data_IF_112236346661
#
_entry.id   IF_112236346661
#
_cell.length_a   1.000
_cell.length_b   1.000
_cell.length_c   1.000
_cell.angle_alpha   90.00
_cell.angle_beta   90.00
_cell.angle_gamma   90.00
#
_symmetry.space_group_name_H-M   'P 1'
#
loop_
_entity.id
_entity.type
_entity.pdbx_description
1 polymer ?
#
# COMPACT_ATOMS: atom_id res chain seq x y z
N UNK A 1 -9.57 20.72 37.58
CA UNK A 1 -10.84 19.99 36.59
C UNK A 1 -10.60 19.68 35.82
N UNK A 2 -10.62 18.77 35.90
CA UNK A 2 -10.34 17.33 34.39
C UNK A 2 -11.33 17.92 32.92
N UNK A 3 -10.89 17.36 32.33
CA UNK A 3 -11.80 17.31 30.82
C UNK A 3 -10.88 15.93 30.17
N UNK A 4 -12.02 15.57 29.41
CA UNK A 4 -12.34 14.43 28.58
C UNK A 4 -11.76 14.35 27.14
N UNK A 5 -10.43 13.60 27.30
CA UNK A 5 -9.66 13.53 25.87
C UNK A 5 -10.88 12.34 24.98
N UNK A 6 -10.29 13.02 23.50
CA UNK A 6 -10.72 11.75 22.35
C UNK A 6 -10.85 10.13 22.85
N UNK A 7 -9.70 9.82 23.55
CA UNK A 7 -9.65 8.40 23.79
C UNK A 7 -10.29 8.05 25.49
N UNK A 8 -11.59 8.88 26.02
CA UNK A 8 -12.38 8.75 26.91
C UNK A 8 -10.87 8.62 28.38
N UNK A 9 -10.21 8.87 28.22
CA UNK A 9 -9.12 9.39 29.68
C UNK A 9 -9.28 10.84 30.24
N UNK A 10 -8.93 11.17 31.47
CA UNK A 10 -9.36 12.38 32.13
C UNK A 10 -7.94 13.08 31.90
N UNK A 11 -8.09 14.33 31.71
CA UNK A 11 -6.52 15.05 32.32
C UNK A 11 -6.90 16.60 32.77
N UNK A 12 -6.08 17.01 33.35
CA UNK A 12 -6.28 18.42 33.94
C UNK A 12 -6.29 19.64 32.85
N UNK A 13 -7.36 20.26 33.15
CA UNK A 13 -7.50 21.54 31.98
C UNK A 13 -6.44 22.41 32.34
N UNK A 14 -5.50 22.50 31.15
CA UNK A 14 -4.87 23.72 31.33
C UNK A 14 -5.10 24.77 30.41
N UNK A 15 -5.19 25.89 30.84
CA UNK A 15 -5.32 27.35 29.97
C UNK A 15 -3.95 27.81 29.05
N UNK A 16 -3.02 27.39 29.46
CA UNK A 16 -1.87 27.54 28.68
C UNK A 16 -1.50 26.48 27.35
N UNK A 17 -2.40 25.30 27.47
CA UNK A 17 -2.37 24.17 26.28
C UNK A 17 -2.93 24.92 25.16
N UNK A 18 -4.00 25.71 25.49
CA UNK A 18 -5.51 26.30 24.71
C UNK A 18 -4.43 27.48 24.16
N UNK A 19 -3.96 28.65 25.08
CA UNK A 19 -2.99 29.50 24.31
C UNK A 19 -1.75 29.37 23.16
N UNK A 20 -1.31 28.11 23.17
CA UNK A 20 -0.60 27.51 22.62
C UNK A 20 -0.87 27.15 21.29
N UNK A 21 -2.00 26.52 21.25
CA UNK A 21 -3.10 25.87 20.09
C UNK A 21 -3.49 27.47 19.52
N UNK A 22 -3.91 28.54 19.84
CA UNK A 22 -4.14 29.58 19.43
C UNK A 22 -3.00 30.72 18.64
N UNK A 23 -1.91 30.31 19.62
CA UNK A 23 -0.69 30.80 19.21
C UNK A 23 -0.11 30.47 17.64
N UNK A 24 -0.21 29.01 17.95
CA UNK A 24 0.33 27.96 16.42
C UNK A 24 -0.29 28.13 15.35
N UNK A 25 -1.42 28.71 15.30
CA UNK A 25 -2.52 28.92 14.21
C UNK A 25 -2.66 30.53 14.00
N UNK A 26 -1.80 31.44 14.32
CA UNK A 26 -1.50 33.34 14.27
C UNK A 26 -0.28 33.22 13.72
N UNK A 27 0.94 31.98 14.20
CA UNK A 27 1.90 31.64 13.12
C UNK A 27 1.73 31.19 12.01
N UNK A 28 0.61 29.99 11.84
CA UNK A 28 0.52 28.90 10.55
C UNK A 28 0.17 30.27 9.46
N UNK A 29 -1.17 31.15 10.08
CA UNK A 29 -1.46 32.22 9.39
C UNK A 29 -0.82 33.26 8.75
N UNK A 30 0.56 33.54 9.49
CA UNK A 30 1.29 34.28 9.09
C UNK A 30 0.85 35.91 9.59
N UNK A 31 0.15 35.78 11.13
CA UNK A 31 -0.84 36.52 11.93
C UNK A 31 0.03 36.87 13.36
N UNK A 32 0.27 38.33 13.42
CA UNK A 32 0.46 38.20 14.77
C UNK A 32 -0.19 37.82 16.20
N UNK A 33 0.39 37.27 16.90
CA UNK A 33 -0.14 36.72 18.63
C UNK A 33 -0.28 37.73 19.19
N UNK A 34 -0.91 38.24 20.08
CA UNK A 34 -1.11 38.96 20.78
C UNK A 34 -2.04 38.43 21.81
N UNK A 35 -1.38 39.13 23.55
CA UNK A 35 -1.64 38.39 24.67
C UNK A 35 -3.26 38.56 24.97
N UNK A 36 -3.05 39.74 24.48
CA UNK A 36 -4.43 40.47 25.15
C UNK A 36 -6.02 39.67 24.07
N UNK A 37 -5.77 39.43 23.29
CA UNK A 37 -6.75 38.66 22.25
C UNK A 37 -6.80 36.79 22.67
N UNK A 38 -5.81 36.25 23.13
CA UNK A 38 -5.38 34.70 23.69
C UNK A 38 -6.26 35.20 25.16
N UNK A 39 -5.93 36.00 25.99
CA UNK A 39 -6.52 36.40 27.78
C UNK A 39 -7.80 36.36 27.09
N UNK A 40 -8.62 37.22 26.29
CA UNK A 40 -10.39 37.30 25.80
C UNK A 40 -10.71 35.97 25.60
N UNK A 41 -9.99 35.49 25.03
CA UNK A 41 -10.89 33.61 24.25
C UNK A 41 -10.61 32.97 25.30
N UNK A 42 -9.16 32.68 25.75
CA UNK A 42 -9.51 31.70 26.84
C UNK A 42 -10.13 31.78 28.16
N UNK A 43 -10.23 33.21 28.39
CA UNK A 43 -11.06 33.78 29.71
C UNK A 43 -12.71 33.31 29.59
N UNK A 44 -13.21 33.89 28.19
CA UNK A 44 -14.41 33.65 27.70
C UNK A 44 -14.77 32.05 27.27
N UNK A 45 -13.92 31.07 27.81
CA UNK A 45 -14.62 29.55 27.52
C UNK A 45 -15.17 29.07 28.88
N UNK A 46 -16.04 28.76 28.35
CA UNK A 46 -17.07 28.08 29.55
C UNK A 46 -16.48 26.64 29.54
N UNK A 47 -16.17 26.01 30.75
CA UNK A 47 -15.34 24.88 30.96
C UNK A 47 -15.88 24.65 31.98
N UNK A 48 -16.27 22.95 32.02
CA UNK A 48 -17.06 22.43 33.07
C UNK A 48 -15.79 20.96 33.51
N UNK A 49 -16.19 20.43 34.91
CA UNK A 49 -15.78 19.00 34.92
C UNK A 49 -16.47 17.94 33.92
N UNK A 50 -15.48 17.47 33.53
CA UNK A 50 -15.39 16.24 32.65
C UNK A 50 -16.06 16.36 31.09
N UNK A 51 -15.71 17.86 30.62
CA UNK A 51 -16.33 18.82 29.37
C UNK A 51 -15.40 17.94 28.35
N UNK A 52 -15.45 17.63 27.20
CA UNK A 52 -14.59 16.78 26.53
C UNK A 52 -13.91 17.91 25.74
N UNK A 53 -12.84 17.44 25.25
CA UNK A 53 -11.63 18.74 24.46
C UNK A 53 -12.17 19.25 23.48
N UNK A 54 -13.18 18.00 22.73
CA UNK A 54 -13.83 18.51 20.99
C UNK A 54 -15.03 19.89 21.64
N UNK A 55 -15.38 20.11 22.86
CA UNK A 55 -16.45 21.28 22.64
C UNK A 55 -15.57 22.09 23.28
N UNK A 56 -14.30 22.15 23.73
CA UNK A 56 -13.60 23.11 24.30
C UNK A 56 -12.78 24.02 23.04
N UNK A 57 -12.74 22.68 22.18
CA UNK A 57 -11.84 23.36 21.18
C UNK A 57 -13.07 24.26 20.03
N UNK A 58 -14.26 24.09 20.34
CA UNK A 58 -15.37 24.22 18.90
C UNK A 58 -15.36 25.90 19.48
N UNK A 59 -15.26 25.60 20.45
CA UNK A 59 -15.79 27.32 21.43
C UNK A 59 -14.47 27.99 20.87
N UNK A 60 -13.16 27.58 20.78
CA UNK A 60 -11.97 28.44 20.42
C UNK A 60 -12.17 28.69 18.90
N UNK A 61 -12.33 27.66 18.00
CA UNK A 61 -13.16 27.99 16.82
C UNK A 61 -14.16 29.31 16.52
N UNK A 62 -15.19 29.05 17.98
CA UNK A 62 -16.33 30.35 17.67
C UNK A 62 -15.63 31.19 17.51
N UNK A 63 -14.81 31.67 18.90
CA UNK A 63 -13.91 32.96 18.67
C UNK A 63 -13.61 33.57 18.31
N UNK A 64 -12.90 32.60 17.56
CA UNK A 64 -11.35 32.79 16.38
C UNK A 64 -12.49 33.11 15.05
N UNK A 65 -13.31 32.37 14.30
CA UNK A 65 -14.08 33.02 13.75
C UNK A 65 -14.60 34.45 13.49
N UNK A 66 -15.06 34.69 14.67
CA UNK A 66 -15.58 36.48 14.86
C UNK A 66 -14.50 37.05 15.08
N UNK A 67 -12.94 36.52 15.46
CA UNK A 67 -11.88 37.91 15.29
C UNK A 67 -11.34 37.81 14.13
N UNK A 68 -10.72 36.55 13.65
CA UNK A 68 -10.29 36.47 12.47
C UNK A 68 -10.30 35.00 11.56
N UNK A 69 -10.60 35.08 10.55
CA UNK A 69 -11.26 34.05 9.64
C UNK A 69 -10.42 33.07 9.29
N UNK A 70 -9.02 33.71 8.83
CA UNK A 70 -7.88 33.32 8.63
C UNK A 70 -7.05 32.40 9.49
N UNK A 71 -7.30 33.37 10.84
CA UNK A 71 -6.57 32.08 12.14
C UNK A 71 -7.07 31.29 12.21
N UNK A 72 -8.70 30.86 12.27
CA UNK A 72 -9.21 30.36 12.70
C UNK A 72 -9.27 29.35 11.62
N UNK A 73 -9.36 29.33 10.03
CA UNK A 73 -8.79 28.06 9.64
C UNK A 73 -8.08 27.86 9.57
N UNK A 74 -6.53 28.16 9.79
CA UNK A 74 -5.55 27.74 10.28
C UNK A 74 -5.24 26.97 11.48
N UNK A 75 -5.92 27.25 12.59
CA UNK A 75 -6.92 26.76 13.70
C UNK A 75 -7.17 25.14 13.47
N UNK A 76 -8.38 25.51 12.58
CA UNK A 76 -8.81 24.05 12.64
C UNK A 76 -8.08 22.95 11.67
N UNK A 77 -7.41 23.26 10.62
CA UNK A 77 -6.54 22.85 9.78
C UNK A 77 -5.30 22.33 10.47
N UNK A 78 -4.69 22.75 11.15
CA UNK A 78 -3.79 22.54 12.18
C UNK A 78 -4.21 21.50 13.12
N UNK A 79 -5.22 21.59 13.76
CA UNK A 79 -6.03 20.51 14.79
C UNK A 79 -6.47 19.43 13.82
N UNK A 80 -6.77 19.45 12.56
CA UNK A 80 -7.06 18.06 12.07
C UNK A 80 -6.23 17.44 11.69
N UNK A 81 -4.92 17.74 11.07
CA UNK A 81 -3.70 17.16 10.58
C UNK A 81 -3.16 16.80 12.04
N UNK A 82 -2.91 17.50 12.95
CA UNK A 82 -2.54 16.55 14.27
C UNK A 82 -3.47 15.60 14.60
N UNK A 83 -4.52 15.29 14.22
CA UNK A 83 -5.41 14.12 14.53
C UNK A 83 -5.13 13.05 13.48
N UNK A 84 -4.99 13.51 12.54
CA UNK A 84 -4.95 12.58 11.49
C UNK A 84 -2.90 12.40 11.82
N UNK A 85 -1.96 12.88 12.14
CA UNK A 85 -0.70 12.88 12.36
C UNK A 85 -1.14 11.50 13.29
N UNK A 86 -1.63 11.69 14.55
CA UNK A 86 -1.83 10.60 15.75
C UNK A 86 -2.44 9.28 15.46
N UNK A 87 -3.66 9.34 14.49
CA UNK A 87 -4.40 8.20 13.99
C UNK A 87 -3.35 7.41 13.12
N UNK A 88 -2.50 7.76 12.37
CA UNK A 88 -1.03 6.67 11.91
C UNK A 88 0.11 6.73 12.72
N UNK A 89 0.72 7.40 13.52
CA UNK A 89 1.04 7.02 14.66
C UNK A 89 0.35 5.79 15.59
N UNK A 90 -0.82 5.88 15.92
CA UNK A 90 -1.39 4.56 16.64
C UNK A 90 -1.64 3.72 15.84
N UNK A 91 -1.31 3.49 14.41
CA UNK A 91 -1.58 2.76 13.55
C UNK A 91 0.11 2.09 13.27
N UNK A 92 1.00 3.07 13.04
CA UNK A 92 2.05 2.32 13.21
C UNK A 92 2.80 1.86 14.62
N UNK A 93 2.71 2.33 15.52
CA UNK A 93 2.78 1.35 16.79
C UNK A 93 2.34 -0.18 16.63
N UNK A 94 0.52 -0.28 16.48
CA UNK A 94 -0.16 -1.39 16.70
C UNK A 94 0.77 -2.52 15.36
N UNK A 95 1.01 -1.54 14.22
CA UNK A 95 1.38 -2.64 13.15
C UNK A 95 2.93 -3.37 13.34
N UNK A 96 3.47 -2.44 14.39
CA UNK A 96 4.91 -3.26 14.64
C UNK A 96 4.86 -4.10 15.90
N UNK A 97 3.56 -3.71 16.59
CA UNK A 97 3.80 -4.57 17.86
C UNK A 97 3.13 -6.24 17.20
N UNK A 98 2.22 -6.03 16.01
CA UNK A 98 1.42 -7.20 15.59
C UNK A 98 2.61 -7.50 14.80
N UNK A 99 3.16 -7.34 14.26
CA UNK A 99 4.54 -7.70 13.42
C UNK A 99 5.85 -9.02 14.38
N UNK A 100 5.90 -7.91 15.73
CA UNK A 100 6.44 -8.74 16.28
C UNK A 100 6.22 -9.81 17.37
N UNK A 101 4.91 -10.13 17.32
CA UNK A 101 3.83 -10.72 17.78
C UNK A 101 4.09 -12.35 17.36
N UNK A 102 4.70 -12.55 15.69
CA UNK A 102 4.92 -13.62 14.86
C UNK A 102 3.29 -14.54 14.84
N UNK A 103 2.20 -13.38 14.88
CA UNK A 103 1.26 -14.11 14.65
C UNK A 103 0.51 -13.20 13.92
N UNK A 104 -0.37 -14.30 12.92
CA UNK A 104 -1.09 -13.50 11.65
C UNK A 104 -1.65 -12.30 11.42
N UNK A 105 -1.34 -11.48 11.07
CA UNK A 105 -1.90 -9.70 10.46
C UNK A 105 -3.67 -9.66 10.96
N UNK A 106 -4.11 -8.74 11.77
CA UNK A 106 -4.94 -8.03 11.68
C UNK A 106 -5.04 -7.01 10.25
N UNK A 107 -3.95 -6.69 10.03
CA UNK A 107 -3.86 -5.31 9.25
C UNK A 107 -3.86 -5.35 7.60
N UNK A 108 -3.34 -6.60 7.55
CA UNK A 108 -3.29 -7.31 6.05
C UNK A 108 -4.24 -7.35 5.75
N UNK A 109 -5.07 -6.65 4.55
CA UNK A 109 -6.05 -7.09 3.77
C UNK A 109 -5.73 -7.99 2.14
N UNK A 110 -4.60 -7.66 2.20
CA UNK A 110 -3.98 -8.38 0.77
C UNK A 110 -3.47 -9.75 0.93
N UNK A 111 -4.35 -10.77 0.75
CA UNK A 111 -3.79 -12.57 1.02
C UNK A 111 -2.21 -12.85 0.43
N UNK A 112 -1.40 -12.01 -0.44
CA UNK A 112 -0.29 -12.66 -1.34
C UNK A 112 0.56 -12.14 -0.14
N UNK A 113 0.65 -11.40 0.88
CA UNK A 113 1.12 -10.69 2.41
C UNK A 113 1.35 -11.67 3.71
N UNK A 114 1.76 -12.79 3.64
CA UNK A 114 2.00 -13.18 4.92
C UNK A 114 2.82 -12.74 6.09
N UNK A 115 3.90 -11.48 5.40
CA UNK A 115 4.82 -11.47 6.85
C UNK A 115 4.84 -9.75 6.76
N UNK A 116 4.35 -9.21 8.32
CA UNK A 116 4.79 -7.70 8.58
C UNK A 116 6.15 -7.41 8.29
N UNK A 117 6.47 -6.84 6.78
CA UNK A 117 7.63 -6.12 7.04
C UNK A 117 7.86 -3.96 6.74
N UNK A 118 9.05 -3.85 6.97
CA UNK A 118 9.08 -2.15 7.00
C UNK A 118 8.37 -1.96 5.16
N UNK A 119 8.29 -2.17 4.13
CA UNK A 119 7.99 -2.09 3.22
C UNK A 119 6.21 -2.75 3.15
N UNK A 120 5.90 -3.16 3.57
CA UNK A 120 4.27 -3.25 3.67
C UNK A 120 3.53 -2.02 4.67
N UNK A 121 4.62 -1.77 5.99
CA UNK A 121 3.73 -0.35 6.50
C UNK A 121 4.26 0.47 5.40
N UNK A 122 4.81 0.73 4.85
CA UNK A 122 5.10 2.09 3.96
C UNK A 122 3.81 1.70 2.65
N UNK A 123 3.73 0.51 2.34
CA UNK A 123 2.02 0.28 1.92
C UNK A 123 0.98 0.88 1.86
N UNK A 124 0.92 0.56 3.12
CA UNK A 124 -0.52 0.62 3.98
C UNK A 124 -0.22 2.08 4.46
N UNK A 125 0.54 2.98 5.16
CA UNK A 125 0.52 4.81 5.12
C UNK A 125 0.22 5.30 3.75
N UNK A 126 0.98 4.60 2.55
CA UNK A 126 0.13 5.60 1.69
C UNK A 126 -0.99 5.55 0.93
N UNK A 127 -1.65 4.08 0.97
CA UNK A 127 -3.30 3.26 0.77
C UNK A 127 -4.43 4.77 0.27
N UNK A 128 -4.06 5.59 1.47
CA UNK A 128 -5.09 6.38 2.11
C UNK A 128 -5.34 7.93 0.59
N UNK A 129 -3.61 8.02 0.49
CA UNK A 129 -3.39 8.96 -0.25
C UNK A 129 -2.98 8.81 -1.94
N UNK A 130 -2.97 7.58 -2.08
CA UNK A 130 -3.11 6.79 -3.49
C UNK A 130 -4.91 6.73 -4.08
N UNK A 131 -5.26 6.41 -2.74
CA UNK A 131 -6.72 6.39 -3.26
C UNK A 131 -7.45 7.91 -3.70
N UNK A 132 -6.91 8.88 -2.68
CA UNK A 132 -7.41 10.43 -3.11
C UNK A 132 -6.78 10.68 -4.52
N UNK A 133 -5.53 10.49 -4.74
CA UNK A 133 -4.98 10.74 -6.11
C UNK A 133 -5.61 9.74 -7.35
N UNK A 134 -5.95 8.78 -7.11
CA UNK A 134 -6.77 7.85 -8.27
C UNK A 134 -8.15 8.98 -8.60
N UNK A 135 -8.91 9.12 -7.27
CA UNK A 135 -10.52 9.27 -7.36
C UNK A 135 -10.31 10.90 -8.37
N UNK A 136 -8.69 11.58 -7.91
CA UNK A 136 -9.14 12.98 -8.50
C UNK A 136 -8.11 13.21 -9.75
N UNK A 137 -7.53 12.00 -10.24
CA UNK A 137 -7.30 11.78 -11.63
C UNK A 137 -7.91 11.35 -12.65
N UNK A 138 -8.98 10.12 -11.89
CA UNK A 138 -9.94 9.37 -13.07
C UNK A 138 -11.17 10.33 -12.95
N UNK A 139 -11.35 11.51 -11.86
CA UNK A 139 -12.42 12.08 -11.72
C UNK A 139 -12.49 13.52 -12.77
N UNK A 140 -11.31 14.07 -13.30
CA UNK A 140 -10.70 14.72 -13.90
C UNK A 140 -10.60 14.39 -15.32
N UNK A 141 -10.47 13.15 -15.84
CA UNK A 141 -10.50 12.49 -16.85
C UNK A 141 -11.62 12.32 -17.54
N UNK A 142 -12.69 11.62 -16.92
CA UNK A 142 -13.87 11.91 -16.64
C UNK A 142 -14.77 13.13 -16.94
N UNK A 143 -14.22 14.32 -16.37
CA UNK A 143 -14.81 15.65 -16.48
C UNK A 143 -14.69 16.24 -18.04
N UNK A 144 -13.04 15.85 -18.33
CA UNK A 144 -13.03 16.58 -19.94
C UNK A 144 -13.46 14.72 -21.12
N UNK A 145 -13.31 14.16 -20.97
CA UNK A 145 -13.69 13.32 -22.11
C UNK A 145 -15.38 13.26 -21.98
N UNK A 146 -15.69 13.53 -20.79
CA UNK A 146 -17.21 13.62 -21.09
C UNK A 146 -18.38 14.59 -20.70
N UNK A 147 -18.39 14.84 -19.22
CA UNK A 147 -18.96 15.80 -18.73
C UNK A 147 -18.82 15.81 -17.23
N UNK A 148 -19.17 17.37 -16.62
CA UNK A 148 -18.64 17.73 -15.43
C UNK A 148 -19.61 16.22 -14.67
N UNK A 149 -21.10 16.40 -14.64
CA UNK A 149 -22.27 15.53 -13.91
C UNK A 149 -22.25 14.67 -14.29
N UNK A 150 -21.24 13.82 -14.83
CA UNK A 150 -20.57 12.34 -15.09
C UNK A 150 -19.36 12.34 -14.38
N UNK A 151 -19.18 12.96 -13.66
CA UNK A 151 -17.83 13.00 -13.11
C UNK A 151 -18.38 13.12 -11.47
N UNK A 152 -18.97 13.94 -11.55
CA UNK A 152 -19.71 14.28 -10.44
C UNK A 152 -20.31 12.63 -9.39
N UNK A 153 -20.99 12.11 -10.50
CA UNK A 153 -21.81 11.26 -10.24
C UNK A 153 -20.99 9.83 -10.22
N UNK A 154 -20.18 9.69 -10.74
CA UNK A 154 -18.89 8.74 -10.62
C UNK A 154 -18.15 8.81 -9.15
N UNK A 155 -17.72 10.09 -8.87
CA UNK A 155 -17.13 10.31 -7.52
C UNK A 155 -18.46 9.86 -6.64
N UNK A 156 -19.73 10.05 -6.33
CA UNK A 156 -20.63 9.88 -5.77
C UNK A 156 -21.10 8.48 -5.75
N UNK A 157 -20.82 7.73 -6.56
CA UNK A 157 -21.14 6.05 -6.53
C UNK A 157 -20.25 5.60 -6.01
N UNK A 158 -18.87 5.75 -6.34
CA UNK A 158 -17.40 5.63 -5.12
C UNK A 158 -17.94 5.96 -3.69
N UNK A 159 -18.25 6.76 -3.59
CA UNK A 159 -18.21 7.43 -1.64
C UNK A 159 -19.61 6.55 -1.39
N UNK A 160 -20.80 6.14 -2.08
CA UNK A 160 -22.24 5.60 -1.47
C UNK A 160 -21.63 4.06 -1.79
N UNK A 161 -20.84 3.61 -2.42
CA UNK A 161 -20.35 2.21 -2.62
C UNK A 161 -21.34 1.38 -3.52
N UNK A 162 -21.71 2.01 -4.66
CA UNK A 162 -22.58 1.59 -5.95
C UNK A 162 -21.63 1.21 -6.73
N UNK A 163 -20.87 1.71 -6.73
CA UNK A 163 -19.16 1.09 -7.92
C UNK A 163 -17.97 0.90 -6.63
N UNK A 164 -17.75 -0.02 -7.12
CA UNK A 164 -16.54 -0.35 -6.44
C UNK A 164 -15.31 -0.98 -7.67
N UNK A 165 -14.09 -0.06 -6.95
CA UNK A 165 -12.86 -0.54 -7.86
C UNK A 165 -11.93 -0.90 -6.98
N UNK A 166 -11.98 -2.33 -7.74
CA UNK A 166 -10.42 -3.24 -7.22
C UNK A 166 -9.10 -2.15 -7.33
N UNK A 167 -8.47 -2.66 -6.14
CA UNK A 167 -7.25 -2.27 -5.63
C UNK A 167 -6.97 -1.00 -6.35
N UNK A 168 -7.88 0.31 -5.81
CA UNK A 168 -7.91 1.36 -5.76
C UNK A 168 -6.63 2.41 -4.81
N UNK A 169 -6.25 1.73 -4.15
CA UNK A 169 -5.44 2.07 -3.22
C UNK A 169 -3.91 1.53 -4.01
N UNK A 170 -3.74 0.92 -4.43
CA UNK A 170 -2.57 0.95 -5.84
C UNK A 170 -2.16 2.29 -6.04
N UNK A 171 -0.92 2.04 -6.83
CA UNK A 171 0.28 2.97 -7.74
C UNK A 171 -1.21 3.95 -8.80
N UNK A 172 -0.96 5.40 -8.53
CA UNK A 172 -2.07 6.04 -8.98
C UNK A 172 -1.49 6.02 -10.68
N UNK A 173 -2.73 5.55 -11.10
CA UNK A 173 -2.92 5.80 -12.68
C UNK A 173 -1.35 4.41 -13.70
N UNK A 174 -1.17 3.30 -12.59
CA UNK A 174 -0.52 2.51 -12.96
C UNK A 174 -1.21 0.88 -12.73
N UNK A 175 -1.47 -0.14 -13.31
CA UNK A 175 -1.95 -1.21 -13.01
C UNK A 175 -1.22 -1.79 -11.72
N UNK A 176 -2.56 -2.47 -11.22
CA UNK A 176 -1.72 -3.06 -9.54
C UNK A 176 -1.31 -4.66 -10.19
N UNK A 177 -2.08 -4.92 -10.89
CA UNK A 177 -1.63 -6.58 -11.57
C UNK A 177 -1.17 -6.84 -12.49
N UNK A 178 -0.43 -7.37 -13.12
CA UNK A 178 -0.02 -7.96 -14.73
C UNK A 178 -0.46 -9.22 -14.70
N UNK A 179 -0.49 -9.70 -16.34
CA UNK A 179 -0.54 -11.26 -16.74
C UNK A 179 0.41 -10.34 -18.13
N UNK A 180 1.67 -11.43 -18.12
CA UNK A 180 2.38 -11.79 -19.19
C UNK A 180 2.39 -12.85 -20.06
N UNK A 181 2.72 -12.19 -21.46
CA UNK A 181 3.41 -13.18 -22.30
C UNK A 181 4.82 -13.32 -22.08
N UNK A 182 4.77 -15.00 -22.26
CA UNK A 182 6.15 -15.07 -22.11
C UNK A 182 6.67 -15.23 -23.59
N UNK A 183 6.17 -15.28 -24.61
CA UNK A 183 6.98 -15.19 -25.95
C UNK A 183 7.53 -14.16 -26.31
N UNK A 184 7.80 -13.00 -25.65
CA UNK A 184 8.67 -12.52 -26.29
C UNK A 184 9.83 -12.62 -25.69
N UNK A 185 9.62 -13.08 -24.28
CA UNK A 185 11.38 -13.97 -23.26
C UNK A 185 11.83 -15.34 -23.57
N UNK A 186 10.70 -15.74 -24.52
CA UNK A 186 11.51 -17.28 -25.15
C UNK A 186 12.34 -16.81 -26.41
N UNK A 187 12.19 -15.77 -27.20
CA UNK A 187 12.58 -15.51 -28.50
C UNK A 187 13.84 -14.32 -28.34
N UNK A 188 13.63 -13.28 -27.36
CA UNK A 188 14.51 -12.62 -27.58
C UNK A 188 15.51 -12.44 -26.17
N UNK A 189 14.76 -14.00 -25.21
CA UNK A 189 15.85 -13.44 -23.48
C UNK A 189 15.05 -12.20 -22.58
N UNK A 190 15.54 -12.28 -21.47
CA UNK A 190 15.58 -10.96 -20.94
C UNK A 190 15.85 -9.44 -21.21
N UNK A 191 15.79 -8.61 -21.68
CA UNK A 191 15.51 -7.42 -22.28
C UNK A 191 15.03 -6.46 -21.10
N UNK A 192 16.13 -5.57 -20.53
CA UNK A 192 15.37 -4.15 -19.89
C UNK A 192 14.82 -4.15 -18.59
N UNK A 193 14.60 -5.58 -17.87
CA UNK A 193 14.03 -5.46 -16.74
C UNK A 193 15.05 -5.25 -15.72
N UNK A 194 15.97 -5.31 -15.92
CA UNK A 194 16.82 -4.78 -14.57
C UNK A 194 18.16 -6.46 -14.81
N UNK A 195 17.85 -6.74 -15.84
CA UNK A 195 19.05 -8.22 -16.09
C UNK A 195 19.25 -7.94 -17.89
N UNK A 196 20.08 -8.32 -18.42
CA UNK A 196 19.70 -9.18 -19.60
C UNK A 196 20.51 -10.49 -19.81
N UNK A 197 19.71 -11.47 -20.43
CA UNK A 197 19.86 -12.71 -20.75
C UNK A 197 19.50 -13.13 -22.01
N UNK A 198 19.95 -13.85 -22.57
CA UNK A 198 19.89 -14.55 -23.50
C UNK A 198 18.03 -15.75 -23.49
N UNK A 199 17.89 -15.77 -24.61
CA UNK A 199 16.76 -17.03 -24.61
C UNK A 199 16.83 -18.20 -24.17
N UNK A 200 16.16 -18.82 -23.09
CA UNK A 200 16.57 -20.03 -22.67
C UNK A 200 16.75 -21.07 -23.95
N UNK A 201 17.70 -22.32 -23.88
CA UNK A 201 17.69 -23.47 -24.34
C UNK A 201 17.40 -24.28 -24.35
N UNK A 202 16.74 -24.87 -22.93
CA UNK A 202 17.01 -26.04 -22.49
C UNK A 202 15.55 -26.02 -20.87
N UNK A 203 15.32 -26.82 -20.51
CA UNK A 203 14.51 -26.79 -19.32
C UNK A 203 15.17 -26.33 -18.10
N UNK A 204 15.84 -26.39 -18.15
CA UNK A 204 16.87 -25.92 -16.64
C UNK A 204 17.37 -24.10 -16.49
N UNK A 205 17.52 -23.71 -17.75
CA UNK A 205 17.64 -22.73 -18.29
C UNK A 205 16.54 -21.94 -18.32
N UNK A 206 15.53 -22.42 -18.81
CA UNK A 206 13.87 -21.82 -18.89
C UNK A 206 13.56 -21.54 -17.29
N UNK A 207 13.70 -22.32 -16.49
CA UNK A 207 13.31 -22.49 -15.36
C UNK A 207 13.41 -21.26 -14.24
N UNK A 208 15.62 -21.43 -14.40
CA UNK A 208 16.18 -19.82 -13.77
C UNK A 208 15.90 -18.76 -14.23
N UNK A 209 15.51 -18.59 -15.75
CA UNK A 209 15.30 -17.68 -16.54
C UNK A 209 13.63 -16.88 -16.50
N UNK A 210 13.00 -17.62 -15.86
CA UNK A 210 11.56 -17.72 -15.37
C UNK A 210 11.28 -16.84 -14.05
N UNK A 211 12.06 -17.93 -13.35
CA UNK A 211 12.36 -17.32 -11.58
C UNK A 211 13.12 -15.67 -12.12
N UNK A 212 13.89 -15.65 -12.64
CA UNK A 212 14.30 -14.23 -12.97
C UNK A 212 13.27 -12.95 -13.79
N UNK A 213 12.76 -13.38 -14.61
CA UNK A 213 11.85 -12.96 -15.15
C UNK A 213 10.41 -12.67 -14.20
N UNK A 214 9.70 -13.09 -13.33
CA UNK A 214 8.68 -13.12 -12.69
C UNK A 214 9.18 -12.27 -11.18
N UNK A 215 10.60 -12.39 -11.42
CA UNK A 215 11.07 -11.43 -9.87
C UNK A 215 11.27 -10.00 -10.45
N UNK A 216 11.85 -9.74 -11.18
CA UNK A 216 11.88 -8.34 -12.44
C UNK A 216 10.36 -7.71 -12.43
N UNK A 217 9.73 -8.32 -13.00
CA UNK A 217 8.19 -8.17 -13.70
C UNK A 217 7.37 -7.47 -11.91
N UNK A 218 7.40 -8.64 -11.03
CA UNK A 218 6.76 -8.05 -9.76
C UNK A 218 7.76 -7.28 -9.01
N UNK A 219 8.67 -6.87 -9.31
CA UNK A 219 9.45 -5.40 -8.76
C UNK A 219 9.08 -4.21 -8.95
N UNK A 220 8.03 -4.26 -9.83
CA UNK A 220 7.52 -3.52 -10.33
C UNK A 220 5.87 -3.15 -10.20
N UNK A 221 5.18 -4.02 -9.60
CA UNK A 221 3.94 -3.98 -9.34
C UNK A 221 3.66 -4.29 -7.48
N UNK A 222 2.65 -3.52 -7.63
CA UNK A 222 2.21 -3.52 -6.08
C UNK A 222 1.18 -5.16 -5.92
N UNK A 223 0.50 -5.75 -6.87
CA UNK A 223 -0.10 -7.00 -6.73
C UNK A 223 0.58 -7.78 -7.46
N UNK A 224 -0.32 -8.92 -7.82
CA UNK A 224 0.36 -10.24 -8.76
C UNK A 224 0.74 -10.12 -9.95
N UNK A 225 1.92 -10.96 -10.31
CA UNK A 225 2.21 -11.32 -11.77
C UNK A 225 1.65 -12.30 -12.21
N UNK A 226 0.67 -12.47 -13.17
CA UNK A 226 0.03 -13.86 -13.65
C UNK A 226 0.98 -13.85 -14.83
N UNK A 227 1.47 -15.32 -15.29
CA UNK A 227 2.08 -16.31 -16.14
C UNK A 227 1.21 -17.43 -16.64
N UNK A 228 0.21 -17.16 -17.87
CA UNK A 228 -0.84 -18.21 -17.82
C UNK A 228 -0.08 -19.33 -18.79
N UNK A 229 1.08 -19.12 -19.31
CA UNK A 229 1.67 -20.01 -20.39
C UNK A 229 2.48 -20.72 -19.85
N UNK A 230 2.91 -20.97 -18.85
CA UNK A 230 4.31 -21.56 -17.75
C UNK A 230 3.89 -22.99 -17.83
N UNK A 231 2.88 -23.35 -17.97
CA UNK A 231 2.92 -24.97 -18.25
C UNK A 231 3.37 -25.29 -19.52
N UNK A 232 2.76 -24.85 -20.56
CA UNK A 232 2.83 -25.14 -22.14
C UNK A 232 4.16 -24.30 -22.37
N UNK A 233 5.15 -23.95 -22.08
CA UNK A 233 6.35 -24.00 -21.87
C UNK A 233 7.14 -24.84 -21.60
N UNK A 234 7.06 -25.12 -20.02
CA UNK A 234 7.77 -26.16 -19.53
C UNK A 234 7.21 -27.39 -20.08
N UNK A 235 6.28 -27.56 -20.71
CA UNK A 235 6.31 -29.02 -21.34
C UNK A 235 6.66 -28.67 -23.08
N UNK A 236 6.90 -27.53 -23.46
CA UNK A 236 8.14 -27.44 -24.70
C UNK A 236 9.58 -28.05 -24.62
N UNK A 237 9.87 -27.26 -23.69
CA UNK A 237 11.58 -27.49 -23.25
C UNK A 237 11.67 -28.88 -22.47
N UNK A 238 10.46 -29.68 -21.97
CA UNK A 238 10.51 -30.83 -21.55
C UNK A 238 10.80 -31.82 -22.74
N UNK A 239 9.69 -31.63 -23.73
CA UNK A 239 9.28 -32.08 -24.78
C UNK A 239 11.35 -31.75 -26.31
N UNK A 240 11.64 -30.69 -25.79
CA UNK A 240 12.82 -30.65 -26.89
C UNK A 240 14.03 -30.92 -26.11
N UNK A 241 14.02 -31.13 -25.01
CA UNK A 241 15.52 -31.97 -23.94
C UNK A 241 15.19 -33.23 -24.09
N UNK A 242 13.90 -34.09 -23.92
CA UNK A 242 13.77 -35.83 -23.71
C UNK A 242 13.16 -36.41 -25.15
N UNK A 243 12.62 -35.74 -25.99
CA UNK A 243 11.92 -36.21 -26.60
C UNK A 243 9.94 -35.62 -26.51
N UNK A 244 9.59 -36.38 -27.99
CA UNK A 244 8.24 -35.76 -27.89
C UNK A 244 7.32 -36.96 -26.81
N UNK A 245 7.85 -37.89 -27.04
CA UNK A 245 7.14 -39.36 -26.19
C UNK A 245 7.70 -39.26 -25.02
N UNK A 246 8.01 -38.11 -24.48
CA UNK A 246 8.59 -38.01 -22.92
C UNK A 246 8.10 -39.17 -21.79
N UNK A 247 6.98 -38.73 -22.11
CA UNK A 247 5.96 -38.66 -21.53
C UNK A 247 5.82 -40.77 -21.09
N UNK A 248 5.67 -41.71 -22.10
CA UNK A 248 6.40 -43.13 -22.06
C UNK A 248 7.92 -43.37 -21.42
N UNK A 249 8.90 -42.50 -20.71
CA UNK A 249 9.89 -42.76 -20.54
C UNK A 249 10.02 -42.43 -19.59
N UNK A 250 9.07 -41.80 -18.64
CA UNK A 250 8.79 -41.26 -17.28
C UNK A 250 10.24 -41.92 -15.98
N UNK A 251 10.11 -43.19 -15.75
CA UNK A 251 11.01 -44.08 -15.29
C UNK A 251 12.37 -44.49 -15.83
N UNK A 252 12.40 -43.43 -17.49
CA UNK A 252 14.03 -43.92 -17.55
C UNK A 252 14.64 -43.07 -16.87
N UNK A 253 16.11 -43.81 -16.10
CA UNK A 253 17.43 -43.25 -15.95
C UNK A 253 18.45 -41.84 -17.01
N UNK A 254 18.09 -40.87 -16.97
CA UNK A 254 18.17 -40.05 -17.71
C UNK A 254 19.44 -39.05 -17.47
N UNK A 255 19.69 -38.70 -15.56
CA UNK A 255 20.65 -38.13 -15.41
C UNK A 255 21.78 -39.54 -14.66
N UNK A 256 22.84 -39.48 -15.25
CA UNK A 256 24.04 -39.97 -14.73
C UNK A 256 25.06 -39.88 -14.07
N UNK A 257 24.72 -38.68 -13.04
CA UNK A 257 25.56 -38.76 -12.36
C UNK A 257 25.25 -39.68 -11.16
N UNK A 258 25.98 -38.96 -10.35
CA UNK A 258 26.18 -39.86 -8.77
C UNK A 258 24.45 -39.99 -8.51
N UNK A 259 23.70 -39.43 -8.53
CA UNK A 259 22.28 -39.85 -7.96
C UNK A 259 21.67 -40.43 -8.69
N UNK A 260 21.79 -40.67 -10.14
CA UNK A 260 21.15 -41.74 -11.47
C UNK A 260 19.63 -41.20 -11.36
N UNK A 261 19.47 -40.46 -11.84
CA UNK A 261 17.81 -39.61 -11.88
C UNK A 261 17.07 -40.22 -12.61
N UNK A 262 15.78 -40.73 -12.53
CA UNK A 262 14.73 -40.95 -13.41
C UNK A 262 13.93 -39.51 -13.88
N UNK A 263 13.89 -39.77 -15.24
CA UNK A 263 13.13 -38.30 -15.94
C UNK A 263 12.20 -37.82 -15.19
N UNK A 264 11.51 -38.59 -14.47
CA UNK A 264 10.30 -37.84 -13.71
C UNK A 264 10.53 -37.24 -12.39
N UNK A 265 11.88 -37.63 -12.01
CA UNK A 265 12.24 -37.15 -11.02
C UNK A 265 12.86 -35.44 -11.05
N UNK A 266 13.72 -36.17 -12.49
CA UNK A 266 13.88 -34.18 -13.46
C UNK A 266 13.51 -33.15 -13.41
N UNK A 267 12.11 -33.70 -14.05
CA UNK A 267 10.94 -33.16 -14.05
C UNK A 267 10.13 -32.22 -12.40
N UNK A 268 9.98 -33.49 -11.94
CA UNK A 268 9.76 -32.74 -10.39
C UNK A 268 11.07 -31.99 -9.69
N UNK A 269 11.93 -32.13 -9.93
CA UNK A 269 13.07 -31.37 -9.43
C UNK A 269 13.37 -29.47 -10.16
N UNK A 270 12.83 -29.95 -11.10
CA UNK A 270 12.88 -28.51 -11.92
C UNK A 270 11.42 -27.73 -11.59
N UNK A 271 10.61 -28.52 -11.25
CA UNK A 271 9.11 -27.91 -10.99
C UNK A 271 9.38 -27.38 -9.16
N UNK A 272 10.02 -28.17 -8.74
CA UNK A 272 10.13 -27.96 -7.20
C UNK A 272 11.07 -26.34 -7.39
N UNK A 273 12.20 -26.58 -7.93
CA UNK A 273 13.02 -25.43 -7.97
C UNK A 273 11.89 -24.16 -8.05
N UNK A 274 11.44 -24.37 -9.14
CA UNK A 274 10.60 -22.46 -9.64
C UNK A 274 9.37 -22.92 -8.47
N UNK A 275 8.74 -23.50 -7.39
CA UNK A 275 7.72 -23.32 -6.84
C UNK A 275 8.58 -22.89 -5.32
N UNK A 276 9.62 -23.51 -5.28
CA UNK A 276 10.47 -22.96 -3.86
C UNK A 276 10.94 -21.66 -4.15
N UNK A 277 11.46 -21.24 -5.19
CA UNK A 277 11.87 -20.15 -5.24
C UNK A 277 11.04 -18.62 -5.32
N UNK A 278 9.57 -19.60 -6.09
CA UNK A 278 8.75 -18.06 -5.82
C UNK A 278 8.12 -18.22 -4.92
N UNK A 279 8.11 -19.21 -3.76
CA UNK A 279 7.89 -19.18 -2.09
C UNK A 279 9.08 -18.08 -1.39
N UNK A 280 10.07 -18.14 -1.48
CA UNK A 280 10.98 -17.29 -1.16
C UNK A 280 10.97 -16.13 -1.78
N UNK A 281 11.10 -15.06 0.08
CA UNK A 281 10.80 -13.31 -0.36
C UNK A 281 12.33 -13.00 -0.87
N UNK A 282 12.07 -12.85 -2.27
CA UNK A 282 12.64 -11.77 -2.80
C UNK A 282 12.99 -10.13 -3.08
N UNK A 283 14.38 -9.84 -2.47
CA UNK A 283 14.79 -8.66 -2.86
C UNK A 283 13.82 -7.31 -1.42
N UNK A 284 13.23 -6.83 -2.10
CA UNK A 284 11.96 -6.09 -1.06
C UNK A 284 11.14 -5.98 -0.79
N UNK A 285 10.44 -7.63 -1.62
CA UNK A 285 8.85 -7.87 -1.32
C UNK A 285 9.28 -9.10 -0.60
N UNK A 286 9.20 -8.93 0.45
CA UNK A 286 9.14 -10.41 1.98
C UNK A 286 7.67 -10.68 1.59
#
# INVERSE_FOLDING_TARGET
MEVRKSKGFLEEYSKEKVKNGICEAYETAGEKCVDAILDSIVNGLYVYEGMATSEIRRQVEEALMSINKKVAKAYIENNDDNKDLRKKQDFIQEYIEASNAATGSKFDSNANVTNKNIVTLGQELYKENNIKQNRYILTDKIRKMYSKKLAEQYLEDLKSHVLYKHDESGTPGYPYCVAITMYPFLTDGLQKLGGVSVAPTDLKSFCGEFINLVYSVSSQFMGAVATPEFLMYMDYFIRKDYGEDYIDHLDDVVDLTAKKRTLVKVIDNAFQQVVHSMNMPAGNRG
#
